data_IF_775766911284
#
_entry.id   IF_775766911284
#
_cell.length_a   1.000
_cell.length_b   1.000
_cell.length_c   1.000
_cell.angle_alpha   90.00
_cell.angle_beta   90.00
_cell.angle_gamma   90.00
#
_symmetry.space_group_name_H-M   'P 1'
#
loop_
_entity.id
_entity.type
_entity.pdbx_description
1 polymer ?
#
# COMPACT_ATOMS: atom_id res chain seq x y z
N UNK A 1 -37.99 -3.88 -27.79
CA UNK A 1 -36.77 -3.51 -26.61
C UNK A 1 -35.83 -2.32 -27.42
N UNK A 2 -36.64 -0.79 -27.18
CA UNK A 2 -35.96 0.10 -27.80
C UNK A 2 -36.60 1.82 -27.49
N UNK A 3 -35.24 1.71 -25.80
CA UNK A 3 -35.55 2.64 -25.28
C UNK A 3 -35.18 4.28 -26.26
N UNK A 4 -35.96 5.15 -25.94
CA UNK A 4 -35.26 6.47 -26.36
C UNK A 4 -33.69 6.56 -26.35
N UNK A 5 -32.51 6.49 -27.21
CA UNK A 5 -31.41 6.48 -26.63
C UNK A 5 -31.00 7.06 -25.49
N UNK A 6 -31.03 6.75 -24.09
CA UNK A 6 -30.26 6.73 -23.06
C UNK A 6 -31.40 6.94 -21.68
N UNK A 7 -32.67 6.80 -22.37
CA UNK A 7 -33.81 6.53 -21.11
C UNK A 7 -34.36 5.53 -20.98
N UNK A 8 -34.42 4.46 -19.97
CA UNK A 8 -34.96 3.19 -19.73
C UNK A 8 -36.42 3.67 -20.04
N UNK A 9 -37.16 2.58 -20.66
CA UNK A 9 -38.24 2.41 -20.59
C UNK A 9 -39.44 2.11 -19.65
N UNK A 10 -40.48 2.86 -19.55
CA UNK A 10 -41.38 3.33 -18.42
C UNK A 10 -41.32 2.17 -17.42
N UNK A 11 -41.63 1.09 -17.65
CA UNK A 11 -41.59 -0.33 -16.75
C UNK A 11 -40.46 -0.17 -15.88
N UNK A 12 -39.01 -0.01 -16.29
CA UNK A 12 -38.26 0.52 -15.50
C UNK A 12 -38.19 1.22 -14.52
N UNK A 13 -38.43 2.71 -15.07
CA UNK A 13 -38.35 4.08 -14.61
C UNK A 13 -39.65 4.12 -13.33
N UNK A 14 -40.77 3.14 -13.79
CA UNK A 14 -41.55 2.81 -12.22
C UNK A 14 -41.15 2.51 -11.53
N UNK A 15 -40.02 0.92 -11.84
CA UNK A 15 -39.96 0.19 -10.57
C UNK A 15 -38.07 0.76 -10.37
N UNK A 16 -37.68 2.20 -10.70
CA UNK A 16 -36.28 2.36 -10.34
C UNK A 16 -36.25 2.36 -9.08
N UNK A 17 -34.88 1.29 -8.72
CA UNK A 17 -34.51 0.66 -7.55
C UNK A 17 -33.70 1.94 -6.08
N UNK A 18 -34.40 2.03 -5.52
CA UNK A 18 -33.44 2.59 -4.32
C UNK A 18 -32.85 2.15 -3.15
N UNK A 19 -33.73 0.75 -2.62
CA UNK A 19 -33.58 -0.43 -1.35
C UNK A 19 -31.98 0.19 -0.96
N UNK A 20 -31.27 -0.33 -2.29
CA UNK A 20 -29.31 -0.76 -2.27
C UNK A 20 -28.74 0.78 -1.47
N UNK A 21 -29.79 1.94 -1.52
CA UNK A 21 -28.90 3.30 -0.92
C UNK A 21 -29.44 3.25 0.98
N UNK A 22 -30.10 2.65 1.22
CA UNK A 22 -30.66 2.56 2.64
C UNK A 22 -30.27 1.48 3.20
N UNK A 23 -29.96 0.32 2.41
CA UNK A 23 -28.98 -1.07 2.53
C UNK A 23 -27.41 -0.57 3.03
N UNK A 24 -26.90 0.24 2.25
CA UNK A 24 -25.60 0.92 1.99
C UNK A 24 -25.14 1.33 3.21
N UNK A 25 -26.26 2.31 3.87
CA UNK A 25 -26.05 3.67 4.43
C UNK A 25 -25.94 2.55 6.12
N UNK A 26 -27.19 2.02 6.28
CA UNK A 26 -27.23 0.88 7.34
C UNK A 26 -25.79 0.13 7.60
N UNK A 27 -25.36 -0.28 6.32
CA UNK A 27 -24.24 -1.45 6.41
C UNK A 27 -22.73 -0.41 6.67
N UNK A 28 -23.13 0.83 6.30
CA UNK A 28 -21.80 1.59 6.34
C UNK A 28 -21.72 1.93 8.46
N UNK A 29 -22.74 2.25 8.57
CA UNK A 29 -22.99 2.95 10.35
C UNK A 29 -22.59 1.62 10.86
N UNK A 30 -23.16 0.67 10.60
CA UNK A 30 -22.73 -0.63 11.28
C UNK A 30 -21.06 -1.06 11.76
N UNK A 31 -20.43 -0.83 10.38
CA UNK A 31 -19.25 -1.27 9.86
C UNK A 31 -18.35 -0.29 10.94
N UNK A 32 -19.10 0.43 11.07
CA UNK A 32 -18.08 2.03 11.62
C UNK A 32 -18.25 1.99 12.71
N UNK A 33 -19.46 1.72 13.71
CA UNK A 33 -19.27 1.70 15.09
C UNK A 33 -18.80 0.60 15.65
N UNK A 34 -18.80 -1.02 14.81
CA UNK A 34 -18.04 -2.10 15.15
C UNK A 34 -16.53 -1.95 15.04
N UNK A 35 -15.90 -1.00 14.50
CA UNK A 35 -14.86 -0.69 13.85
C UNK A 35 -14.25 -0.09 15.02
N UNK A 36 -14.84 1.00 15.28
CA UNK A 36 -14.08 2.40 16.32
C UNK A 36 -14.74 1.61 17.84
N UNK A 37 -15.49 0.87 18.16
CA UNK A 37 -15.99 -0.38 19.63
C UNK A 37 -14.74 -1.34 19.48
N UNK A 38 -14.02 -1.28 18.38
CA UNK A 38 -12.71 -2.43 18.52
C UNK A 38 -11.45 -1.61 18.90
N UNK A 39 -10.88 -0.66 18.38
CA UNK A 39 -10.40 0.11 18.67
C UNK A 39 -10.07 0.82 19.49
N UNK A 40 -10.78 1.45 20.12
CA UNK A 40 -11.17 2.10 21.74
C UNK A 40 -11.39 1.11 22.44
N UNK A 41 -11.64 -0.26 22.55
CA UNK A 41 -11.29 -1.25 23.50
C UNK A 41 -9.94 -1.60 23.56
N UNK A 42 -9.00 -2.20 22.65
CA UNK A 42 -7.80 -2.04 22.20
C UNK A 42 -6.98 -1.11 22.94
N UNK A 43 -7.33 0.36 22.71
CA UNK A 43 -6.74 1.23 23.53
C UNK A 43 -7.15 1.26 24.64
N UNK A 44 -8.13 1.68 25.40
CA UNK A 44 -8.79 1.02 26.64
C UNK A 44 -7.75 -0.21 27.32
N UNK A 45 -7.66 -1.28 26.88
CA UNK A 45 -7.08 -2.23 27.57
C UNK A 45 -5.50 -1.98 27.73
N UNK A 46 -4.70 -1.58 26.24
CA UNK A 46 -3.72 -1.20 27.00
C UNK A 46 -3.11 0.08 27.61
N UNK A 47 -4.25 0.86 28.17
CA UNK A 47 -3.94 1.81 29.18
C UNK A 47 -4.41 1.24 30.55
N UNK A 48 -5.20 -0.05 30.26
CA UNK A 48 -5.39 -0.52 31.99
C UNK A 48 -4.23 -1.20 32.66
N UNK A 49 -3.21 -1.80 31.60
CA UNK A 49 -2.16 -3.04 32.33
C UNK A 49 -1.22 -2.37 32.52
N UNK A 50 -0.38 -2.40 33.88
CA UNK A 50 0.20 -1.75 34.82
C UNK A 50 1.50 -2.30 33.97
N UNK A 51 1.79 -2.16 32.73
CA UNK A 51 2.46 -1.84 32.14
C UNK A 51 3.73 -0.68 31.62
N UNK A 52 5.19 -0.63 32.17
CA UNK A 52 5.79 0.78 32.07
C UNK A 52 6.81 0.09 30.79
N UNK A 53 7.48 1.65 30.64
CA UNK A 53 9.07 1.66 29.88
C UNK A 53 8.28 2.35 28.70
N UNK A 54 9.63 2.44 27.65
CA UNK A 54 9.57 3.11 25.97
C UNK A 54 8.07 2.04 25.48
N UNK A 55 8.56 1.11 25.75
CA UNK A 55 7.05 -0.28 25.05
C UNK A 55 6.14 -0.02 25.27
N UNK A 56 5.24 0.24 26.52
CA UNK A 56 4.22 0.70 27.02
C UNK A 56 3.38 2.02 26.30
N UNK A 57 4.40 2.90 26.38
CA UNK A 57 4.24 4.21 25.76
C UNK A 57 4.35 3.87 23.86
N UNK A 58 4.79 3.71 23.54
CA UNK A 58 4.88 3.05 21.74
C UNK A 58 3.36 2.82 22.12
N UNK A 59 2.85 1.45 22.73
CA UNK A 59 1.64 0.71 22.35
C UNK A 59 0.49 1.60 22.66
N UNK A 60 0.72 2.31 23.71
CA UNK A 60 -0.67 3.25 24.09
C UNK A 60 -0.40 4.47 22.78
N UNK A 61 0.54 5.42 22.49
CA UNK A 61 0.70 5.86 21.39
C UNK A 61 0.03 4.95 20.30
N UNK A 62 0.37 4.20 19.36
CA UNK A 62 -0.18 3.30 18.70
C UNK A 62 -1.90 3.15 18.58
N UNK A 63 -2.11 2.74 19.48
CA UNK A 63 -3.26 1.95 19.53
C UNK A 63 -4.25 3.50 19.92
N UNK A 64 -3.92 4.54 20.12
CA UNK A 64 -4.86 5.92 20.27
C UNK A 64 -4.66 6.29 19.05
N UNK A 65 -3.72 6.62 18.24
CA UNK A 65 -3.56 7.04 16.57
C UNK A 65 -4.59 5.95 16.10
N UNK A 66 -4.52 4.78 16.26
CA UNK A 66 -5.61 3.87 15.17
C UNK A 66 -6.49 4.15 15.78
N UNK A 67 -6.92 4.12 17.36
CA UNK A 67 -8.45 4.87 17.82
C UNK A 67 -9.36 6.15 16.68
N UNK A 68 -8.26 6.63 17.07
CA UNK A 68 -8.88 8.20 16.57
C UNK A 68 -8.76 7.90 14.47
N UNK A 69 -8.05 7.39 14.15
CA UNK A 69 -7.91 7.65 12.57
C UNK A 69 -9.04 7.15 12.61
N UNK A 70 -9.30 6.01 13.00
CA UNK A 70 -10.65 4.77 12.78
C UNK A 70 -12.04 6.10 13.13
N UNK A 71 -11.74 7.09 14.40
CA UNK A 71 -12.86 7.64 14.37
C UNK A 71 -13.17 8.45 13.60
N UNK A 72 -12.29 8.93 12.55
CA UNK A 72 -12.47 9.88 11.39
C UNK A 72 -13.31 9.28 10.01
N UNK A 73 -12.72 7.97 9.89
CA UNK A 73 -13.37 7.37 9.06
C UNK A 73 -14.89 7.07 9.56
N UNK A 74 -15.41 6.80 10.26
CA UNK A 74 -16.73 6.52 11.22
C UNK A 74 -17.35 7.81 10.53
N UNK A 75 -16.24 9.02 11.28
CA UNK A 75 -17.56 10.15 10.86
C UNK A 75 -17.60 10.55 9.59
N UNK A 76 -16.72 9.87 8.44
CA UNK A 76 -16.92 9.93 7.38
C UNK A 76 -17.75 8.97 6.51
N UNK A 77 -17.85 8.07 7.48
CA UNK A 77 -19.32 6.70 6.96
C UNK A 77 -20.18 7.26 7.01
N UNK A 78 -20.85 8.03 8.06
CA UNK A 78 -22.15 8.73 8.69
C UNK A 78 -22.36 9.61 7.90
N UNK A 79 -21.56 10.49 7.15
CA UNK A 79 -21.62 11.91 6.22
C UNK A 79 -22.18 11.08 5.13
N UNK A 80 -21.55 9.83 5.03
CA UNK A 80 -21.97 8.97 3.34
C UNK A 80 -23.17 8.16 3.38
N UNK A 81 -23.88 7.79 4.79
CA UNK A 81 -25.09 7.11 5.55
C UNK A 81 -25.98 8.47 4.67
N UNK A 82 -25.20 9.86 5.41
CA UNK A 82 -26.63 10.84 5.58
C UNK A 82 -26.73 10.94 3.92
N UNK A 83 -25.96 10.90 3.02
CA UNK A 83 -25.93 11.51 1.39
C UNK A 83 -26.72 10.42 1.02
N UNK A 84 -26.94 8.89 1.26
CA UNK A 84 -27.17 7.74 0.70
C UNK A 84 -28.79 7.38 1.18
N UNK A 85 -28.98 7.89 2.45
CA UNK A 85 -30.45 8.18 2.53
C UNK A 85 -31.13 9.36 2.38
N UNK A 86 -30.70 10.49 1.93
CA UNK A 86 -31.33 11.55 1.15
C UNK A 86 -31.49 11.21 -0.21
N UNK A 87 -30.34 10.64 -0.96
CA UNK A 87 -30.34 10.56 -2.11
C UNK A 87 -31.88 9.23 -2.22
N UNK A 88 -31.86 8.20 -1.59
CA UNK A 88 -32.97 7.15 -1.79
C UNK A 88 -34.50 7.89 -1.48
N UNK A 89 -34.56 9.59 -1.07
CA UNK A 89 -35.49 10.01 -0.28
C UNK A 89 -35.91 10.81 -2.05
N UNK A 90 -34.84 11.47 -2.15
CA UNK A 90 -34.92 12.77 -3.61
C UNK A 90 -35.40 11.52 -5.02
N UNK A 91 -34.40 10.00 -5.54
CA UNK A 91 -35.00 9.16 -6.17
C UNK A 91 -36.21 8.53 -6.12
N UNK A 92 -36.81 8.53 -4.93
CA UNK A 92 -37.89 8.04 -4.85
C UNK A 92 -38.92 9.16 -5.09
N UNK A 93 -38.99 10.57 -4.99
CA UNK A 93 -39.63 11.51 -4.84
C UNK A 93 -39.70 11.86 -6.64
N UNK A 94 -38.49 11.58 -6.89
CA UNK A 94 -38.58 11.69 -8.65
C UNK A 94 -39.15 10.67 -9.47
N UNK A 95 -38.88 9.48 -9.12
CA UNK A 95 -39.85 8.47 -9.74
C UNK A 95 -41.72 8.46 -9.46
N UNK A 96 -41.58 9.06 -8.16
CA UNK A 96 -43.11 9.43 -7.96
C UNK A 96 -43.88 10.55 -8.76
N UNK A 97 -42.85 11.58 -9.47
CA UNK A 97 -43.00 12.65 -10.35
C UNK A 97 -43.34 11.93 -11.52
N UNK A 98 -42.62 11.14 -11.95
CA UNK A 98 -42.54 9.85 -13.35
C UNK A 98 -44.40 9.77 -13.20
N UNK A 99 -44.27 8.65 -12.20
CA UNK A 99 -45.65 7.96 -11.91
C UNK A 99 -46.54 8.77 -12.24
N UNK A 100 -47.04 9.98 -11.36
CA UNK A 100 -47.94 11.04 -11.87
C UNK A 100 -48.42 11.87 -12.84
N UNK A 101 -47.53 11.96 -13.71
CA UNK A 101 -47.48 12.30 -14.86
C UNK A 101 -48.08 11.11 -15.37
N UNK A 102 -47.33 10.01 -15.62
CA UNK A 102 -48.25 9.05 -16.31
C UNK A 102 -49.45 8.80 -15.92
N UNK A 103 -49.91 8.80 -14.80
CA UNK A 103 -51.40 8.88 -14.08
C UNK A 103 -51.75 9.83 -14.92
N UNK A 104 -51.69 10.66 -14.76
CA UNK A 104 -52.64 12.25 -15.79
C UNK A 104 -52.92 12.15 -16.91
N UNK A 105 -51.59 11.73 -17.79
CA UNK A 105 -51.83 11.20 -19.35
C UNK A 105 -52.72 10.26 -19.58
N UNK A 106 -52.75 8.72 -18.16
CA UNK A 106 -54.00 7.98 -18.46
C UNK A 106 -55.42 8.67 -18.01
N UNK A 107 -55.76 9.55 -16.93
CA UNK A 107 -56.86 9.73 -16.73
C UNK A 107 -57.23 10.88 -17.44
N UNK A 108 -56.39 11.28 -18.35
CA UNK A 108 -57.16 11.90 -19.62
C UNK A 108 -57.66 11.26 -21.17
N UNK A 109 -57.61 9.78 -20.74
CA UNK A 109 -58.21 9.22 -21.75
C UNK A 109 -56.61 8.23 -23.02
N UNK A 110 -55.56 8.89 -22.36
CA UNK A 110 -54.47 8.41 -23.65
C UNK A 110 -53.94 7.49 -22.67
N UNK A 111 -53.44 6.44 -23.45
CA UNK A 111 -52.66 5.12 -23.69
C UNK A 111 -51.04 6.03 -23.40
N UNK A 112 -50.30 5.45 -22.40
CA UNK A 112 -49.07 5.78 -22.39
C UNK A 112 -47.88 4.53 -22.51
N UNK A 113 -47.02 4.38 -23.92
CA UNK A 113 -46.37 3.46 -23.92
C UNK A 113 -44.90 3.07 -23.37
N UNK A 114 -44.79 1.97 -23.63
CA UNK A 114 -43.12 1.86 -23.27
C UNK A 114 -42.02 2.76 -23.27
N UNK A 115 -42.12 3.08 -24.19
CA UNK A 115 -41.30 4.03 -25.07
C UNK A 115 -41.40 5.62 -24.75
N UNK A 116 -42.39 5.74 -23.53
CA UNK A 116 -43.06 6.88 -23.00
C UNK A 116 -43.66 7.78 -24.02
N UNK A 117 -43.92 7.39 -25.22
CA UNK A 117 -45.09 7.86 -26.75
C UNK A 117 -46.55 8.07 -25.81
N UNK A 118 -47.22 9.09 -26.25
CA UNK A 118 -48.62 9.00 -25.52
C UNK A 118 -49.71 8.85 -26.73
N UNK A 119 -50.51 7.86 -26.65
CA UNK A 119 -51.58 7.91 -28.09
C UNK A 119 -52.59 7.61 -27.67
N UNK A 120 -53.33 8.70 -28.61
CA UNK A 120 -55.01 8.87 -28.57
C UNK A 120 -55.54 7.17 -28.90
N UNK A 121 -56.64 6.81 -27.91
CA UNK A 121 -57.51 5.85 -28.49
C UNK A 121 -58.74 6.35 -29.46
N UNK A 122 -59.11 7.53 -29.16
CA UNK A 122 -60.02 7.74 -29.70
C UNK A 122 -61.09 8.08 -30.96
N UNK A 123 -61.68 6.85 -31.50
CA UNK A 123 -62.15 6.99 -33.18
C UNK A 123 -63.12 7.49 -33.31
N UNK A 124 -63.07 8.64 -34.08
CA UNK A 124 -64.04 9.77 -34.89
C UNK A 124 -63.65 11.49 -34.30
N UNK A 125 -64.66 11.94 -34.35
CA UNK A 125 -64.09 13.89 -33.90
C UNK A 125 -64.09 14.47 -35.22
N UNK A 126 -63.98 15.79 -35.27
CA UNK A 126 -63.44 16.50 -36.18
C UNK A 126 -62.07 16.77 -36.16
N UNK A 127 -61.59 17.12 -37.46
CA UNK A 127 -59.73 17.37 -37.74
C UNK A 127 -59.37 17.91 -36.64
N UNK A 128 -60.11 19.26 -36.61
CA UNK A 128 -59.71 20.13 -35.48
C UNK A 128 -59.73 19.50 -33.78
N UNK A 129 -60.89 18.85 -33.27
CA UNK A 129 -60.32 17.89 -32.55
C UNK A 129 -59.67 17.14 -32.61
N UNK A 130 -58.89 16.25 -33.23
CA UNK A 130 -57.99 15.33 -33.54
C UNK A 130 -56.88 15.99 -33.48
N UNK A 131 -56.40 17.14 -33.96
CA UNK A 131 -55.25 17.72 -33.97
C UNK A 131 -55.08 18.55 -32.56
N UNK A 132 -56.23 19.40 -31.75
CA UNK A 132 -55.89 19.15 -30.23
C UNK A 132 -56.33 18.20 -29.60
N UNK A 133 -56.24 17.06 -29.54
CA UNK A 133 -55.83 15.79 -28.67
C UNK A 133 -54.30 15.65 -29.17
N UNK A 134 -54.05 15.29 -30.27
CA UNK A 134 -52.36 15.00 -30.82
C UNK A 134 -51.65 16.20 -30.22
N UNK A 135 -51.77 17.40 -29.86
CA UNK A 135 -51.28 18.31 -29.29
C UNK A 135 -51.39 18.40 -28.01
N UNK A 136 -52.07 17.54 -27.28
CA UNK A 136 -52.14 16.81 -26.12
C UNK A 136 -51.49 16.32 -25.70
N UNK A 137 -51.24 15.06 -26.60
CA UNK A 137 -50.55 13.84 -26.59
C UNK A 137 -49.33 14.09 -26.52
N UNK A 138 -48.66 15.09 -27.47
CA UNK A 138 -47.51 15.78 -27.63
C UNK A 138 -46.82 15.76 -26.59
N UNK A 139 -47.32 17.24 -25.59
CA UNK A 139 -47.24 17.60 -24.21
C UNK A 139 -47.16 16.53 -23.48
N UNK A 140 -48.14 16.25 -23.11
CA UNK A 140 -47.87 14.75 -21.82
C UNK A 140 -46.74 13.64 -22.39
N UNK A 141 -46.54 13.41 -23.49
CA UNK A 141 -45.05 12.69 -23.46
C UNK A 141 -44.55 13.61 -23.74
N UNK A 142 -43.69 14.44 -23.97
CA UNK A 142 -42.73 15.70 -23.29
C UNK A 142 -42.54 15.61 -22.31
N UNK A 143 -43.52 16.35 -21.34
CA UNK A 143 -43.25 16.32 -20.04
C UNK A 143 -42.79 14.76 -19.36
N UNK A 144 -43.53 14.10 -19.57
CA UNK A 144 -43.38 12.34 -18.98
C UNK A 144 -41.69 11.75 -19.32
N UNK A 145 -41.61 12.54 -20.49
CA UNK A 145 -39.60 12.38 -21.36
C UNK A 145 -38.70 13.28 -19.69
N UNK A 146 -39.47 14.62 -20.07
CA UNK A 146 -38.50 15.54 -18.90
C UNK A 146 -38.46 14.89 -17.96
N UNK A 147 -39.69 14.18 -17.13
CA UNK A 147 -39.40 13.82 -15.75
C UNK A 147 -38.86 12.37 -15.58
N UNK A 148 -38.70 11.65 -16.96
CA UNK A 148 -37.80 10.62 -16.52
C UNK A 148 -36.41 10.91 -16.67
N UNK A 149 -35.48 11.54 -17.55
CA UNK A 149 -34.74 12.37 -17.60
C UNK A 149 -34.01 13.20 -16.37
N UNK A 150 -34.66 14.04 -15.81
CA UNK A 150 -34.54 14.18 -14.34
C UNK A 150 -33.91 13.37 -13.65
N UNK A 151 -35.09 11.99 -13.38
CA UNK A 151 -34.55 11.07 -12.50
C UNK A 151 -33.13 9.90 -12.96
N UNK A 152 -33.28 9.85 -14.24
CA UNK A 152 -31.80 9.61 -14.65
C UNK A 152 -30.91 10.40 -14.44
N UNK A 153 -30.62 11.73 -15.07
CA UNK A 153 -29.67 12.70 -14.30
C UNK A 153 -29.84 12.90 -12.61
N UNK A 154 -30.11 13.09 -11.67
CA UNK A 154 -30.50 12.79 -10.54
C UNK A 154 -29.75 11.58 -10.06
N UNK A 155 -29.87 10.07 -10.33
CA UNK A 155 -29.38 9.04 -10.52
C UNK A 155 -27.58 9.27 -10.66
N UNK A 156 -27.19 9.94 -11.49
CA UNK A 156 -25.77 9.79 -12.06
C UNK A 156 -25.02 10.84 -10.84
N UNK A 157 -26.06 12.20 -10.43
CA UNK A 157 -25.42 12.89 -9.46
C UNK A 157 -25.12 12.40 -8.37
N UNK A 158 -26.05 11.32 -7.55
CA UNK A 158 -26.11 10.73 -6.39
C UNK A 158 -25.02 10.07 -6.53
N UNK A 159 -24.68 8.89 -7.44
CA UNK A 159 -23.51 7.78 -7.38
C UNK A 159 -22.28 8.36 -7.48
N UNK A 160 -22.47 9.89 -8.02
CA UNK A 160 -20.75 10.94 -8.16
C UNK A 160 -20.58 11.22 -6.49
N UNK A 161 -22.17 11.71 -5.61
CA UNK A 161 -21.79 12.22 -4.52
C UNK A 161 -21.26 11.13 -3.40
N UNK A 162 -21.78 10.11 -3.77
CA UNK A 162 -21.34 8.43 -2.86
C UNK A 162 -20.06 7.73 -3.32
N UNK A 163 -19.84 7.93 -4.28
CA UNK A 163 -18.48 8.46 -4.48
C UNK A 163 -17.56 8.94 -3.73
N UNK A 164 -17.46 9.70 -4.31
CA UNK A 164 -16.75 11.59 -3.17
C UNK A 164 -16.85 11.02 -1.62
N UNK A 165 -18.28 10.94 -1.26
CA UNK A 165 -18.24 10.67 0.23
C UNK A 165 -17.54 9.03 0.85
N UNK A 166 -17.44 8.08 -0.16
CA UNK A 166 -16.61 7.09 0.74
C UNK A 166 -14.98 7.17 0.16
N UNK A 167 -14.59 8.25 -0.64
CA UNK A 167 -13.36 8.02 -1.09
C UNK A 167 -12.62 8.29 -0.28
N UNK A 168 -10.98 7.52 -0.56
CA UNK A 168 -9.98 7.51 0.09
C UNK A 168 -9.78 6.83 1.68
N UNK A 169 -11.16 6.10 2.37
CA UNK A 169 -11.81 5.40 3.21
C UNK A 169 -10.59 4.49 3.34
N UNK A 170 -10.45 3.87 2.26
CA UNK A 170 -9.76 2.48 1.68
C UNK A 170 -8.09 2.47 2.49
N UNK A 171 -7.41 4.23 1.97
CA UNK A 171 -6.16 4.61 2.09
C UNK A 171 -6.25 4.96 3.88
N UNK A 172 -6.68 4.90 4.48
CA UNK A 172 -6.90 5.22 5.67
C UNK A 172 -6.08 4.46 6.63
N UNK A 173 -6.14 3.02 5.78
CA UNK A 173 -5.46 2.03 7.07
C UNK A 173 -4.15 1.35 5.82
N UNK A 174 -3.20 1.08 6.56
CA UNK A 174 -2.15 0.39 6.36
C UNK A 174 -2.56 -0.96 5.47
N UNK A 175 -2.18 -1.08 4.58
CA UNK A 175 -2.28 -2.64 3.51
C UNK A 175 -1.45 -3.96 4.45
N UNK A 176 -0.76 -3.38 5.44
CA UNK A 176 0.07 -4.81 5.91
C UNK A 176 -0.21 -4.93 7.40
N UNK A 177 -1.22 -6.04 7.13
CA UNK A 177 -1.69 -6.79 8.29
C UNK A 177 -0.71 -7.52 9.02
N UNK A 178 0.73 -7.57 9.69
CA UNK A 178 1.49 -8.37 10.07
C UNK A 178 1.37 -8.63 11.34
N UNK A 179 0.27 -8.90 11.91
CA UNK A 179 -0.05 -9.00 13.21
C UNK A 179 0.83 -10.15 13.73
N UNK A 180 2.20 -9.81 14.26
CA UNK A 180 3.12 -10.87 14.74
C UNK A 180 3.14 -11.14 16.37
N UNK A 181 2.63 -12.44 16.34
CA UNK A 181 2.45 -12.54 17.91
C UNK A 181 3.74 -12.76 18.24
N UNK A 182 3.56 -11.95 19.37
CA UNK A 182 5.09 -12.37 20.47
C UNK A 182 5.13 -13.90 21.06
N UNK A 183 6.41 -14.20 20.58
CA UNK A 183 6.67 -15.70 21.33
C UNK A 183 6.59 -15.52 22.58
N UNK A 184 5.76 -16.71 23.48
CA UNK A 184 5.08 -15.98 24.91
C UNK A 184 6.06 -17.14 25.66
N UNK A 185 6.78 -17.98 24.57
CA UNK A 185 8.39 -18.65 25.34
C UNK A 185 10.08 -17.85 25.49
N UNK A 186 9.78 -16.51 25.12
CA UNK A 186 10.43 -15.32 25.25
C UNK A 186 9.94 -14.24 26.01
N UNK A 187 9.77 -14.31 27.43
CA UNK A 187 9.28 -13.19 27.75
C UNK A 187 10.56 -11.75 27.66
N UNK A 188 9.75 -10.66 26.93
CA UNK A 188 10.62 -9.21 26.81
C UNK A 188 10.86 -8.79 27.66
N UNK A 189 12.01 -9.28 28.40
CA UNK A 189 12.54 -8.09 29.71
C UNK A 189 12.94 -6.90 28.73
N UNK A 190 12.99 -5.51 29.36
CA UNK A 190 13.06 -4.49 29.41
C UNK A 190 14.41 -4.03 28.06
N UNK A 191 13.63 -3.20 27.11
CA UNK A 191 14.50 -3.30 25.82
C UNK A 191 16.17 -4.22 25.83
N UNK A 192 16.24 -5.10 25.59
CA UNK A 192 17.87 -5.65 25.72
C UNK A 192 18.60 -4.74 25.25
N UNK A 193 19.57 -4.39 26.35
CA UNK A 193 20.96 -3.92 26.03
C UNK A 193 21.53 -3.60 24.71
N UNK A 194 21.56 -2.46 23.93
CA UNK A 194 21.83 -2.95 22.43
C UNK A 194 22.97 -3.87 21.86
N UNK A 195 22.33 -4.64 21.54
CA UNK A 195 23.07 -6.26 21.28
C UNK A 195 24.45 -5.93 21.24
N UNK A 196 25.25 -6.15 21.71
CA UNK A 196 27.13 -5.60 22.30
C UNK A 196 27.46 -6.48 21.20
N UNK A 197 28.85 -5.97 20.75
CA UNK A 197 29.37 -6.04 19.34
C UNK A 197 29.83 -7.72 20.04
N UNK A 198 30.06 -8.50 21.00
CA UNK A 198 30.46 -9.86 20.99
C UNK A 198 28.75 -10.71 21.18
N UNK A 199 27.46 -10.27 21.10
CA UNK A 199 26.78 -10.83 20.92
C UNK A 199 26.42 -10.98 19.19
N UNK A 200 26.47 -10.13 19.17
CA UNK A 200 26.70 -9.67 17.13
C UNK A 200 27.72 -10.59 16.69
N UNK A 201 29.05 -10.75 17.08
CA UNK A 201 29.48 -11.73 16.60
C UNK A 201 29.57 -13.13 16.73
N UNK A 202 28.83 -13.60 17.98
CA UNK A 202 27.91 -14.53 17.72
C UNK A 202 27.27 -15.42 16.98
N UNK A 203 26.06 -13.79 16.83
CA UNK A 203 24.86 -14.12 16.12
C UNK A 203 25.39 -14.29 14.70
N UNK A 204 26.14 -13.94 14.20
CA UNK A 204 27.00 -13.19 12.72
C UNK A 204 27.24 -14.83 12.68
N UNK A 205 27.88 -15.05 13.29
CA UNK A 205 28.32 -16.85 12.96
C UNK A 205 27.68 -17.84 13.16
N UNK A 206 26.68 -18.06 14.24
CA UNK A 206 25.49 -18.84 13.61
C UNK A 206 24.94 -18.12 12.63
N UNK A 207 24.50 -17.47 12.35
CA UNK A 207 23.24 -17.28 10.99
C UNK A 207 24.38 -17.59 9.49
N UNK A 208 25.61 -17.21 9.48
CA UNK A 208 26.31 -18.17 8.42
C UNK A 208 26.85 -19.14 8.43
N UNK A 209 26.59 -20.02 9.47
CA UNK A 209 26.53 -21.23 9.60
C UNK A 209 24.84 -22.19 8.65
N UNK A 210 23.74 -21.17 9.58
CA UNK A 210 22.73 -21.83 9.03
C UNK A 210 22.22 -21.77 7.51
N UNK A 211 23.07 -20.07 6.94
CA UNK A 211 23.29 -19.80 5.21
C UNK A 211 23.73 -20.93 4.79
N UNK A 212 24.76 -21.38 5.03
CA UNK A 212 25.98 -22.62 4.50
C UNK A 212 24.75 -23.39 4.57
N UNK A 213 24.22 -24.03 5.59
CA UNK A 213 23.57 -25.12 5.80
C UNK A 213 22.72 -25.43 4.53
N UNK A 214 21.67 -24.39 5.03
CA UNK A 214 20.14 -23.95 3.56
C UNK A 214 20.94 -24.22 2.52
N UNK A 215 22.28 -23.25 1.56
CA UNK A 215 22.35 -23.53 0.34
C UNK A 215 23.22 -24.86 -0.20
N UNK A 216 24.37 -25.16 1.06
CA UNK A 216 24.57 -26.70 0.65
C UNK A 216 24.24 -28.35 0.76
N UNK A 217 23.03 -27.86 1.90
CA UNK A 217 22.10 -29.24 2.67
C UNK A 217 20.71 -29.05 1.89
N UNK A 218 19.83 -28.47 2.45
CA UNK A 218 19.00 -28.22 1.71
C UNK A 218 18.44 -28.02 0.30
N UNK A 219 19.20 -27.14 0.22
CA UNK A 219 19.29 -26.51 -1.69
C UNK A 219 19.25 -28.01 -2.35
N UNK A 220 20.38 -29.26 -1.99
CA UNK A 220 20.13 -30.57 -2.72
C UNK A 220 18.84 -31.17 -2.88
N UNK A 221 18.30 -31.10 -1.27
CA UNK A 221 16.96 -31.74 -1.57
C UNK A 221 15.61 -31.09 -2.20
N UNK A 222 15.53 -29.81 -1.90
CA UNK A 222 14.72 -28.57 -2.60
C UNK A 222 14.93 -28.68 -4.23
N UNK A 223 16.25 -28.68 -4.72
CA UNK A 223 16.45 -28.58 -6.53
C UNK A 223 16.01 -29.98 -7.01
N UNK A 224 16.12 -31.23 -5.85
CA UNK A 224 15.16 -32.57 -6.71
C UNK A 224 13.33 -32.22 -6.94
N UNK A 225 13.09 -31.22 -6.38
CA UNK A 225 11.50 -31.00 -5.93
C UNK A 225 10.85 -30.53 -7.54
N UNK A 226 9.61 -31.22 -8.33
CA UNK A 226 9.51 -30.11 -9.01
C UNK A 226 9.13 -28.73 -9.08
N UNK A 227 9.09 -28.11 -10.05
CA UNK A 227 9.10 -26.32 -9.79
C UNK A 227 8.24 -26.18 -9.30
N UNK A 228 6.88 -26.63 -9.38
CA UNK A 228 5.71 -25.71 -8.14
C UNK A 228 5.77 -26.74 -6.88
N UNK A 229 6.47 -27.30 -6.52
CA UNK A 229 5.99 -27.81 -5.23
C UNK A 229 6.38 -26.80 -4.28
N UNK A 230 5.23 -26.32 -3.61
CA UNK A 230 5.03 -25.06 -2.13
C UNK A 230 6.83 -24.98 -1.31
N UNK A 231 7.42 -26.15 -1.56
CA UNK A 231 8.88 -26.35 -0.41
C UNK A 231 9.99 -25.47 -1.01
N UNK A 232 9.78 -24.95 -2.40
CA UNK A 232 10.70 -24.42 -2.78
C UNK A 232 10.45 -22.71 -2.73
N UNK A 233 9.14 -22.40 -2.42
CA UNK A 233 8.86 -20.39 -2.43
C UNK A 233 9.24 -21.03 -0.64
N UNK A 234 8.89 -21.73 0.04
CA UNK A 234 9.03 -21.55 1.74
C UNK A 234 10.57 -21.82 1.85
N UNK A 235 11.81 -22.67 0.96
CA UNK A 235 12.62 -22.45 0.83
C UNK A 235 13.62 -21.19 0.37
N UNK A 236 12.76 -20.30 -0.37
CA UNK A 236 13.30 -18.98 -1.17
C UNK A 236 12.79 -17.61 0.32
N UNK A 237 11.64 -18.01 0.86
CA UNK A 237 11.31 -17.40 2.07
C UNK A 237 12.51 -17.38 3.42
N UNK A 238 12.69 -18.77 3.58
CA UNK A 238 13.85 -18.61 4.33
C UNK A 238 14.94 -18.01 3.99
N UNK A 239 15.39 -18.06 2.65
CA UNK A 239 16.78 -17.57 2.47
C UNK A 239 16.65 -15.72 2.32
N UNK A 240 15.53 -15.26 2.63
CA UNK A 240 15.31 -14.14 2.51
C UNK A 240 15.39 -13.57 3.97
N UNK A 241 14.53 -14.93 5.18
CA UNK A 241 14.66 -14.35 6.60
C UNK A 241 16.22 -14.45 7.60
N UNK A 242 16.56 -15.61 6.78
CA UNK A 242 18.15 -15.58 7.15
C UNK A 242 19.32 -14.44 6.98
N UNK A 243 19.15 -13.49 5.62
CA UNK A 243 19.44 -12.68 5.06
C UNK A 243 19.07 -11.33 5.74
N UNK A 244 18.01 -11.35 6.46
CA UNK A 244 17.29 -10.07 6.88
C UNK A 244 17.64 -10.59 8.86
N UNK A 245 18.09 -11.35 8.98
CA UNK A 245 18.48 -11.61 10.09
C UNK A 245 20.19 -11.24 10.29
N UNK A 246 20.67 -11.40 8.98
CA UNK A 246 22.42 -11.42 8.97
C UNK A 246 22.42 -10.11 8.72
N UNK A 247 21.87 -8.82 8.06
CA UNK A 247 21.78 -7.18 8.69
C UNK A 247 21.33 -7.20 9.89
N UNK A 248 20.86 -7.58 10.23
CA UNK A 248 20.26 -6.59 12.12
C UNK A 248 21.91 -7.25 12.78
N UNK A 249 22.49 -8.08 12.20
CA UNK A 249 23.84 -8.37 13.03
C UNK A 249 24.79 -7.47 12.63
N UNK A 250 25.09 -7.57 11.47
CA UNK A 250 25.87 -6.74 10.67
C UNK A 250 25.23 -5.44 11.03
N UNK A 251 24.41 -4.31 11.45
CA UNK A 251 23.59 -3.37 11.52
C UNK A 251 24.81 -3.43 13.00
N UNK A 252 24.88 -3.97 13.59
CA UNK A 252 25.39 -4.05 15.45
C UNK A 252 26.90 -4.16 14.77
N UNK A 253 27.64 -4.43 14.22
CA UNK A 253 28.68 -4.81 14.08
C UNK A 253 29.68 -3.60 13.28
N UNK A 254 28.06 -2.62 12.35
CA UNK A 254 28.92 -1.92 10.93
C UNK A 254 28.07 -0.66 11.12
N UNK A 255 27.37 -0.41 12.68
CA UNK A 255 26.48 0.46 13.00
C UNK A 255 27.68 1.45 13.56
N UNK A 256 28.63 1.73 12.94
CA UNK A 256 28.33 3.31 12.26
C UNK A 256 29.15 3.33 11.24
N UNK A 257 28.58 3.84 10.40
CA UNK A 257 29.00 4.72 8.94
C UNK A 257 30.60 3.99 8.01
N UNK A 258 30.70 3.10 7.33
CA UNK A 258 31.78 3.03 6.76
C UNK A 258 32.27 4.37 6.28
N UNK A 259 33.79 4.75 7.18
CA UNK A 259 34.16 5.81 7.12
C UNK A 259 34.20 6.44 5.47
N UNK A 260 33.93 7.65 5.76
CA UNK A 260 33.46 8.92 4.95
C UNK A 260 34.89 9.15 4.34
N UNK A 261 36.10 9.01 4.98
CA UNK A 261 37.04 9.53 4.27
C UNK A 261 37.54 8.22 4.63
N UNK A 262 39.05 7.87 4.13
CA UNK A 262 39.92 6.67 5.17
C UNK A 262 41.39 7.98 4.51
N UNK A 263 42.09 7.26 5.44
CA UNK A 263 43.85 7.83 5.37
C UNK A 263 43.75 7.01 4.64
N UNK A 264 44.97 7.56 3.70
CA UNK A 264 45.85 6.95 2.83
C UNK A 264 47.38 6.41 3.27
N UNK A 265 48.20 5.55 3.01
CA UNK A 265 49.46 4.61 3.15
C UNK A 265 50.43 5.84 3.89
N UNK A 266 49.75 7.29 3.16
CA UNK A 266 51.26 8.19 3.00
C UNK A 266 50.47 9.51 3.50
N UNK A 267 49.05 9.27 4.35
CA UNK A 267 48.82 10.70 5.24
C UNK A 267 48.16 11.27 4.31
N UNK A 268 47.19 10.11 3.04
CA UNK A 268 46.39 11.19 2.04
C UNK A 268 45.00 11.12 1.99
N UNK A 269 44.07 12.23 1.91
CA UNK A 269 42.82 12.24 2.81
C UNK A 269 42.24 11.42 1.27
N UNK A 270 41.75 10.16 1.74
CA UNK A 270 40.92 9.16 0.09
C UNK A 270 39.77 9.14 0.47
N UNK A 271 38.39 9.27 -0.52
CA UNK A 271 36.73 9.02 0.06
C UNK A 271 36.60 7.72 0.17
N UNK A 272 35.69 7.97 0.80
CA UNK A 272 35.39 7.29 2.08
C UNK A 272 33.96 6.36 1.24
N UNK A 273 33.14 5.59 1.94
CA UNK A 273 31.68 5.14 1.56
C UNK A 273 30.80 6.40 1.48
N UNK A 274 30.14 7.13 0.78
CA UNK A 274 29.35 8.24 0.21
C UNK A 274 28.37 7.19 1.69
N UNK A 275 27.88 8.80 2.47
CA UNK A 275 27.11 9.55 3.43
C UNK A 275 25.64 8.19 3.12
N UNK A 276 25.14 8.06 3.92
CA UNK A 276 23.46 6.81 3.10
C UNK A 276 23.75 6.45 2.24
N UNK A 277 24.97 5.94 1.65
CA UNK A 277 25.09 4.79 0.79
C UNK A 277 24.98 3.36 1.00
N UNK A 278 23.86 2.63 0.30
CA UNK A 278 23.52 0.94 0.35
C UNK A 278 25.17 -0.08 0.32
N UNK A 279 25.14 -1.12 0.72
CA UNK A 279 25.94 -2.13 0.23
C UNK A 279 25.02 -2.98 -0.81
N UNK A 280 25.61 -3.01 -2.04
CA UNK A 280 25.18 -3.64 -3.29
C UNK A 280 25.54 -5.61 -3.03
N UNK A 281 26.26 -5.92 -2.02
CA UNK A 281 26.31 -7.52 -1.50
C UNK A 281 28.04 -7.58 -0.84
N UNK A 282 27.98 -8.82 -0.01
CA UNK A 282 28.97 -8.78 0.12
C UNK A 282 30.18 -9.14 -0.95
N UNK A 283 31.67 -9.59 -0.41
CA UNK A 283 32.68 -9.38 -0.87
C UNK A 283 32.72 -11.11 -1.19
N UNK A 284 33.66 -11.20 -2.22
CA UNK A 284 33.70 -12.14 -2.73
C UNK A 284 34.17 -13.75 -1.98
N UNK A 285 35.08 -13.26 -0.59
CA UNK A 285 35.58 -13.94 0.50
C UNK A 285 34.67 -14.07 1.47
N UNK A 286 33.56 -13.31 1.47
CA UNK A 286 32.42 -13.67 2.35
C UNK A 286 33.04 -12.35 3.42
N UNK A 287 33.88 -12.30 3.94
CA UNK A 287 34.43 -11.12 4.30
C UNK A 287 34.69 -9.85 4.60
N UNK A 288 33.60 -9.50 3.83
CA UNK A 288 33.25 -8.00 3.94
C UNK A 288 31.81 -7.44 3.07
N UNK A 289 32.32 -6.49 2.71
CA UNK A 289 31.27 -5.86 1.50
C UNK A 289 30.88 -4.72 0.54
N UNK A 290 30.76 -4.66 -0.57
CA UNK A 290 30.75 -3.57 -1.88
C UNK A 290 30.10 -2.52 -1.78
N UNK A 291 30.56 -1.68 -1.45
CA UNK A 291 29.77 -0.32 -1.25
C UNK A 291 29.91 0.12 -3.08
N UNK A 292 29.02 0.70 -4.03
CA UNK A 292 28.90 0.94 -5.16
C UNK A 292 29.45 2.52 -4.98
N UNK A 293 30.02 3.36 -5.51
CA UNK A 293 30.70 4.73 -5.81
C UNK A 293 30.38 5.18 -7.37
N UNK A 294 30.09 6.58 -7.66
CA UNK A 294 30.04 7.27 -8.66
C UNK A 294 31.46 7.03 -9.56
N UNK A 295 31.59 6.72 -10.76
CA UNK A 295 32.80 7.31 -11.44
C UNK A 295 32.92 8.20 -11.40
N UNK A 296 34.06 8.55 -11.20
CA UNK A 296 34.66 10.32 -10.96
C UNK A 296 34.04 11.16 -10.00
N UNK A 297 34.02 10.24 -8.80
CA UNK A 297 33.94 11.08 -7.59
C UNK A 297 35.02 11.55 -6.75
N UNK A 298 35.14 12.89 -6.37
CA UNK A 298 35.67 13.77 -5.73
C UNK A 298 37.02 12.29 -5.02
N UNK A 299 38.42 12.75 -5.66
CA UNK A 299 39.20 11.93 -4.83
C UNK A 299 39.69 10.19 -5.47
N UNK A 300 39.11 10.44 -6.46
CA UNK A 300 38.95 8.81 -7.05
C UNK A 300 39.35 8.94 -8.30
N UNK A 301 40.32 8.29 -9.26
CA UNK A 301 40.30 8.38 -10.43
C UNK A 301 38.73 7.90 -11.35
N UNK A 302 38.32 7.69 -12.13
CA UNK A 302 36.83 7.72 -12.94
C UNK A 302 36.93 5.82 -13.19
N UNK A 303 37.68 4.83 -12.88
CA UNK A 303 37.71 4.12 -13.29
C UNK A 303 37.15 3.49 -12.14
N UNK A 304 37.92 3.89 -10.68
CA UNK A 304 37.19 3.40 -9.36
C UNK A 304 35.61 3.16 -9.29
N UNK A 305 34.97 2.50 -9.15
CA UNK A 305 33.23 2.04 -9.32
C UNK A 305 33.09 1.48 -8.25
N UNK A 306 33.92 1.08 -7.05
CA UNK A 306 33.53 0.13 -5.92
C UNK A 306 34.23 0.31 -4.78
N UNK A 307 33.70 0.98 -3.75
CA UNK A 307 34.57 1.06 -1.95
C UNK A 307 34.33 -0.81 -1.10
N UNK A 308 35.27 -1.66 -1.63
CA UNK A 308 35.46 -2.86 -0.95
C UNK A 308 35.59 -2.35 1.16
N UNK A 309 34.79 -2.66 2.16
CA UNK A 309 35.14 -2.62 3.45
C UNK A 309 35.24 -3.75 3.43
N UNK A 310 36.25 -4.52 4.10
CA UNK A 310 36.92 -5.45 4.60
C UNK A 310 36.69 -5.86 6.00
N UNK A 311 36.61 -7.30 6.91
CA UNK A 311 36.36 -7.27 8.20
C UNK A 311 37.86 -6.99 9.07
N UNK A 312 37.75 -7.30 10.10
CA UNK A 312 38.92 -6.79 10.75
C UNK A 312 39.46 -8.66 10.99
N UNK A 313 41.11 -8.38 10.83
CA UNK A 313 41.95 -9.51 10.12
C UNK A 313 42.76 -9.27 11.70
N UNK A 314 43.91 -10.79 12.08
CA UNK A 314 44.45 -10.85 13.12
C UNK A 314 46.09 -9.55 12.38
N UNK A 315 45.69 -9.47 11.30
CA UNK A 315 47.01 -8.19 10.26
C UNK A 315 46.19 -6.68 10.37
N UNK A 316 44.90 -6.76 10.33
CA UNK A 316 44.02 -5.50 10.38
C UNK A 316 43.04 -5.29 11.29
N UNK A 317 43.30 -4.95 12.27
CA UNK A 317 42.45 -5.62 13.48
C UNK A 317 41.11 -4.62 13.62
N UNK A 318 41.07 -3.45 12.85
CA UNK A 318 40.13 -2.96 13.04
C UNK A 318 39.26 -3.12 11.14
N UNK A 319 39.34 -3.79 10.37
CA UNK A 319 39.30 -4.41 9.72
C UNK A 319 40.23 -3.15 8.57
N UNK A 320 40.02 -3.30 6.77
CA UNK A 320 40.54 -2.43 6.03
C UNK A 320 39.79 -1.93 4.80
N UNK A 321 40.31 -1.24 3.98
CA UNK A 321 39.22 -0.67 2.50
C UNK A 321 39.88 -1.27 1.69
N UNK A 322 39.14 -1.60 0.25
CA UNK A 322 39.99 -2.17 -1.21
C UNK A 322 39.45 -1.02 -2.04
N UNK A 323 39.80 -0.21 -2.99
CA UNK A 323 39.19 0.11 -3.98
C UNK A 323 39.48 -0.46 -5.45
N UNK A 324 37.79 -0.48 -5.77
CA UNK A 324 37.97 -2.01 -6.78
C UNK A 324 37.35 -0.40 -8.40
N UNK A 325 37.51 -1.69 -9.45
CA UNK A 325 37.06 -1.22 -10.93
C UNK A 325 36.14 -2.10 -11.29
N UNK A 326 35.00 -1.50 -12.06
CA UNK A 326 33.98 -1.90 -12.25
C UNK A 326 34.39 -3.37 -13.05
N UNK A 327 35.68 -4.19 -12.86
CA UNK A 327 35.81 -5.58 -13.29
C UNK A 327 35.83 -6.15 -11.99
N UNK A 328 35.51 -5.72 -10.83
CA UNK A 328 36.18 -6.02 -9.49
C UNK A 328 37.43 -6.29 -9.20
N UNK A 329 38.22 -5.60 -9.82
CA UNK A 329 40.21 -5.83 -9.61
C UNK A 329 40.31 -4.75 -8.72
N UNK A 330 41.42 -5.07 -7.28
CA UNK A 330 42.11 -3.91 -6.99
C UNK A 330 42.79 -2.77 -7.15
N UNK A 331 42.39 -1.73 -7.63
CA UNK A 331 43.04 -0.64 -8.27
C UNK A 331 43.70 0.57 -7.22
N UNK A 332 44.27 1.17 -7.73
CA UNK A 332 44.85 2.06 -6.65
C UNK A 332 44.01 3.78 -6.84
N UNK A 333 43.62 3.67 -6.16
CA UNK A 333 42.68 5.12 -5.69
C UNK A 333 42.65 6.29 -6.95
N UNK A 334 44.20 6.90 -7.03
CA UNK A 334 44.00 7.93 -7.90
C UNK A 334 44.60 7.70 -9.28
N UNK A 335 44.93 6.79 -9.70
CA UNK A 335 45.56 6.20 -11.22
C UNK A 335 44.51 5.34 -11.69
N UNK A 336 43.38 4.67 -11.12
CA UNK A 336 42.85 3.30 -11.71
C UNK A 336 43.44 2.38 -11.73
N UNK A 337 44.81 2.34 -11.78
CA UNK A 337 45.31 1.30 -12.11
C UNK A 337 45.49 -0.12 -11.18
N UNK A 338 45.30 -1.34 -11.70
CA UNK A 338 45.31 -2.68 -11.37
C UNK A 338 46.64 -2.59 -10.53
N UNK A 339 46.56 -3.14 -9.23
CA UNK A 339 47.54 -2.93 -8.30
C UNK A 339 47.87 -4.14 -7.95
N UNK A 340 49.20 -5.02 -7.29
CA UNK A 340 49.22 -6.09 -6.82
C UNK A 340 49.02 -5.83 -5.05
N UNK A 341 48.72 -7.24 -4.27
CA UNK A 341 48.24 -7.40 -3.46
C UNK A 341 49.71 -6.41 -2.40
N UNK A 342 50.40 -6.87 -2.59
CA UNK A 342 51.80 -5.93 -2.08
C UNK A 342 51.81 -4.81 -1.67
N UNK A 343 51.12 -3.83 -3.07
CA UNK A 343 51.02 -2.17 -2.59
C UNK A 343 50.41 -1.81 -1.86
N UNK A 344 51.16 -0.57 -1.60
CA UNK A 344 50.47 -0.15 -0.02
C UNK A 344 49.03 0.59 -0.19
N UNK A 345 48.46 0.72 -0.98
CA UNK A 345 46.90 0.87 -1.47
C UNK A 345 45.76 -0.25 -1.72
N UNK A 346 46.23 -1.74 -1.70
CA UNK A 346 45.60 -3.18 -1.97
C UNK A 346 45.26 -2.90 -0.51
N UNK A 347 44.97 -2.44 0.41
CA UNK A 347 44.83 -3.13 1.64
C UNK A 347 44.85 -1.62 2.85
N UNK A 348 43.83 -1.19 2.45
CA UNK A 348 44.16 0.26 3.15
C UNK A 348 43.52 -0.17 4.71
N UNK A 349 44.03 0.42 6.11
CA UNK A 349 44.28 -0.07 7.19
C UNK A 349 42.79 1.02 7.33
N UNK A 350 41.92 0.94 7.87
CA UNK A 350 40.63 1.66 9.06
C UNK A 350 40.88 2.17 10.38
N UNK A 351 40.68 3.44 10.81
CA UNK A 351 41.27 4.04 11.81
C UNK A 351 40.80 3.35 13.15
N UNK A 352 40.72 3.42 13.99
CA UNK A 352 40.10 3.07 15.49
C UNK A 352 39.15 3.80 15.86
#
# INVERSE_FOLDING_TARGET
MAGVAGVPGLSALLAWPTDHLTEAADYWETVGERSYGVAHQVWRDALSVDWRGDAALAVRSATHSDMTSTSAVVDQLRAAAGVARGAASDLTAARSRVRYAVEDGRSAGFVVGEDLSVSDRMVGGSTVQQAARQAQAQALASDIRQRAVQLVSLDQEVAGKISVAVAGIRDTFPADNHVRGVANHTFKDAPQPAMSREQAKAGLRDVNRRIWEHNNIDKLVIDRLPPNDPRRADFNFEAEQLNSEKRQYLDVLFHQHPPETVAGPHGEQLPGVPAGESSTGPADSGKGWLFPIQPGQAGCDPRVTTIRVMEPTPQYPNGYVVYMNGMGQTVNPFTGRTIPPSDDFAHIPLPE
#
